data_IF_583553779318
#
_entry.id   IF_583553779318
#
_cell.length_a   1.000
_cell.length_b   1.000
_cell.length_c   1.000
_cell.angle_alpha   90.00
_cell.angle_beta   90.00
_cell.angle_gamma   90.00
#
_symmetry.space_group_name_H-M   'P 1'
#
loop_
_entity.id
_entity.type
_entity.pdbx_description
1 polymer ?
#
# COMPACT_ATOMS: atom_id res chain seq x y z
N UNK A 1 27.17 -29.86 12.88
CA UNK A 1 27.07 -28.95 11.60
C UNK A 1 26.20 -29.92 11.13
N UNK A 2 24.78 -29.12 10.55
CA UNK A 2 24.07 -30.09 10.12
C UNK A 2 23.09 -28.82 8.95
N UNK A 3 23.20 -29.48 7.70
CA UNK A 3 22.90 -29.50 6.43
C UNK A 3 21.35 -29.49 6.42
N UNK A 4 20.56 -27.84 6.30
CA UNK A 4 19.24 -28.34 5.95
C UNK A 4 18.96 -28.38 4.28
N UNK A 5 18.41 -29.44 4.21
CA UNK A 5 17.95 -30.01 2.47
C UNK A 5 16.75 -28.61 2.74
N UNK A 6 16.92 -27.63 1.45
CA UNK A 6 15.96 -27.15 0.64
C UNK A 6 15.02 -28.10 -0.10
N UNK A 7 14.07 -28.52 -0.35
CA UNK A 7 12.72 -28.78 -0.88
C UNK A 7 12.62 -28.10 -2.01
N UNK A 8 13.05 -28.95 -3.46
CA UNK A 8 12.19 -27.58 -4.41
C UNK A 8 11.10 -27.78 -4.51
N UNK A 9 10.29 -26.68 -4.31
CA UNK A 9 8.94 -26.63 -5.43
C UNK A 9 8.79 -25.85 -5.85
N UNK A 10 9.38 -26.39 -7.07
CA UNK A 10 9.20 -25.34 -8.97
C UNK A 10 8.22 -26.50 -9.39
N UNK A 11 6.77 -25.97 -9.90
CA UNK A 11 5.60 -25.78 -9.85
C UNK A 11 4.90 -25.12 -11.28
N UNK A 12 5.77 -25.31 -12.26
CA UNK A 12 5.53 -24.75 -13.58
C UNK A 12 3.46 -24.20 -13.89
N UNK A 13 3.36 -23.32 -13.85
CA UNK A 13 2.39 -22.74 -14.45
C UNK A 13 2.24 -22.69 -15.65
N UNK A 14 1.20 -24.17 -16.71
CA UNK A 14 1.36 -23.77 -17.99
C UNK A 14 0.51 -22.81 -18.63
N UNK A 15 1.16 -21.91 -19.23
CA UNK A 15 1.12 -20.07 -19.95
C UNK A 15 0.51 -20.40 -21.01
N UNK A 16 -0.83 -21.73 -21.75
CA UNK A 16 -1.60 -21.76 -22.66
C UNK A 16 -2.79 -21.75 -22.37
N UNK A 17 -3.49 -20.45 -23.01
CA UNK A 17 -4.70 -20.37 -23.45
C UNK A 17 -5.40 -18.59 -23.67
N UNK A 18 -4.83 -17.86 -24.55
CA UNK A 18 -5.34 -16.63 -24.33
C UNK A 18 -5.03 -16.86 -26.07
N UNK A 19 -6.30 -17.24 -26.78
CA UNK A 19 -6.66 -17.24 -28.15
C UNK A 19 -7.21 -15.95 -28.58
N UNK A 20 -6.33 -14.62 -29.17
CA UNK A 20 -7.31 -13.64 -29.50
C UNK A 20 -7.29 -14.13 -30.89
N UNK A 21 -8.44 -14.57 -31.14
CA UNK A 21 -9.13 -14.58 -32.72
C UNK A 21 -9.92 -14.97 -33.48
N UNK A 22 -11.47 -15.11 -33.44
CA UNK A 22 -12.25 -15.40 -34.18
C UNK A 22 -14.34 -13.99 -34.14
N UNK A 23 -14.06 -13.28 -35.05
CA UNK A 23 -15.35 -12.67 -35.64
C UNK A 23 -15.30 -12.02 -36.29
N UNK A 24 -14.74 -12.14 -37.59
CA UNK A 24 -15.31 -11.00 -38.74
C UNK A 24 -16.12 -11.39 -39.58
N UNK A 25 -17.13 -11.39 -39.59
CA UNK A 25 -18.16 -11.92 -40.85
C UNK A 25 -19.57 -11.74 -40.72
N UNK A 26 -20.20 -10.80 -41.37
CA UNK A 26 -21.59 -10.62 -41.11
C UNK A 26 -22.11 -9.35 -41.26
N UNK A 27 -21.67 -8.38 -42.33
CA UNK A 27 -23.24 -7.38 -42.85
C UNK A 27 -24.06 -7.81 -43.12
N UNK A 28 -25.38 -7.37 -42.60
CA UNK A 28 -26.67 -7.35 -42.69
C UNK A 28 -27.76 -6.66 -42.28
N UNK A 29 -28.00 -5.46 -42.37
CA UNK A 29 -29.41 -4.65 -41.51
C UNK A 29 -30.05 -5.41 -42.43
N UNK A 30 -31.71 -5.69 -41.40
CA UNK A 30 -32.61 -4.62 -41.34
C UNK A 30 -33.12 -4.29 -39.86
N UNK A 31 -33.52 -2.62 -39.95
CA UNK A 31 -34.19 -2.17 -38.70
C UNK A 31 -35.43 -2.53 -38.83
N UNK A 32 -35.65 -2.54 -37.07
CA UNK A 32 -36.82 -2.46 -36.01
C UNK A 32 -36.88 -2.24 -34.58
N UNK A 33 -37.54 -1.29 -34.07
CA UNK A 33 -37.54 -1.43 -32.97
C UNK A 33 -36.40 -0.72 -31.68
N UNK A 34 -36.47 0.78 -31.72
CA UNK A 34 -35.59 1.56 -30.66
C UNK A 34 -36.78 1.16 -29.41
N UNK A 35 -36.13 -0.02 -28.51
CA UNK A 35 -36.60 0.15 -27.25
C UNK A 35 -34.84 0.49 -26.44
N UNK A 36 -34.72 2.03 -26.08
CA UNK A 36 -33.79 2.15 -24.90
C UNK A 36 -34.45 1.82 -23.33
N UNK A 37 -34.60 0.14 -23.16
CA UNK A 37 -34.15 -0.08 -21.68
C UNK A 37 -32.65 -0.24 -21.48
N UNK A 38 -32.41 0.69 -20.98
CA UNK A 38 -31.00 1.15 -20.16
C UNK A 38 -31.05 0.05 -18.91
N UNK A 39 -30.25 -0.71 -19.61
CA UNK A 39 -29.49 -1.34 -18.51
C UNK A 39 -28.16 -0.96 -17.99
N UNK A 40 -29.01 -0.12 -16.44
CA UNK A 40 -28.22 0.20 -15.31
C UNK A 40 -27.85 -0.72 -14.68
N UNK A 41 -26.80 -1.38 -15.43
CA UNK A 41 -25.73 -2.39 -14.67
C UNK A 41 -25.19 -2.15 -13.60
N UNK A 42 -25.98 -1.89 -12.67
CA UNK A 42 -25.34 -1.21 -11.09
C UNK A 42 -24.10 -2.16 -11.09
N UNK A 43 -23.28 -1.30 -10.59
CA UNK A 43 -21.87 -1.67 -9.97
C UNK A 43 -22.03 -2.23 -8.82
N UNK A 44 -22.65 -3.54 -8.45
CA UNK A 44 -22.71 -3.62 -7.17
C UNK A 44 -21.56 -3.73 -6.82
N UNK A 45 -20.54 -3.34 -6.33
CA UNK A 45 -19.30 -3.52 -5.26
C UNK A 45 -19.82 -4.40 -4.42
N UNK A 46 -19.70 -6.11 -5.06
CA UNK A 46 -19.66 -7.37 -3.84
C UNK A 46 -18.54 -6.98 -2.62
N UNK A 47 -19.09 -6.70 -1.55
CA UNK A 47 -18.12 -6.94 -0.60
C UNK A 47 -17.05 -8.13 -0.99
N UNK A 48 -15.90 -7.80 -0.18
CA UNK A 48 -15.06 -8.91 -0.45
C UNK A 48 -15.34 -10.13 0.51
N UNK A 49 -15.16 -11.50 0.33
CA UNK A 49 -15.13 -12.92 1.05
C UNK A 49 -14.85 -12.56 2.19
N UNK A 50 -15.64 -12.71 3.29
CA UNK A 50 -15.34 -12.63 4.60
C UNK A 50 -14.30 -13.91 5.41
N UNK A 51 -13.31 -13.82 5.65
CA UNK A 51 -11.95 -14.37 5.57
C UNK A 51 -11.90 -13.97 7.40
N UNK A 52 -11.93 -15.33 7.87
CA UNK A 52 -11.63 -15.40 9.23
C UNK A 52 -10.05 -15.02 9.42
N UNK A 53 -9.76 -14.16 10.83
CA UNK A 53 -9.06 -13.69 11.03
C UNK A 53 -8.35 -14.41 12.51
N UNK A 54 -7.08 -14.92 12.53
CA UNK A 54 -6.49 -15.90 13.49
C UNK A 54 -6.57 -14.72 14.94
N UNK A 55 -6.64 -15.96 15.50
CA UNK A 55 -5.81 -15.04 17.27
C UNK A 55 -4.51 -14.42 17.00
N UNK A 56 -4.51 -13.26 18.03
CA UNK A 56 -3.19 -12.81 17.85
C UNK A 56 -3.19 -11.30 17.49
N UNK A 57 -2.04 -10.26 17.87
CA UNK A 57 -1.86 -9.17 17.60
C UNK A 57 -1.33 -9.12 16.60
N UNK A 58 -1.79 -8.18 15.70
CA UNK A 58 -1.61 -7.67 14.04
C UNK A 58 -1.83 -9.16 13.42
N UNK A 59 -2.53 -9.82 13.76
CA UNK A 59 -2.65 -11.44 12.79
C UNK A 59 -3.31 -10.51 11.43
N UNK A 60 -3.56 -11.28 10.57
CA UNK A 60 -3.90 -11.12 8.91
C UNK A 60 -4.12 -12.87 8.70
N UNK A 61 -5.18 -12.77 7.24
CA UNK A 61 -5.36 -13.96 6.97
C UNK A 61 -5.20 -13.68 5.54
N UNK A 62 -4.77 -14.66 4.98
CA UNK A 62 -4.23 -14.72 3.40
C UNK A 62 -5.68 -15.11 2.42
N UNK A 63 -6.27 -14.79 1.55
CA UNK A 63 -7.14 -14.60 1.28
C UNK A 63 -7.19 -15.33 -0.28
N UNK A 64 -8.02 -16.36 -1.03
CA UNK A 64 -7.49 -16.92 -2.36
C UNK A 64 -6.67 -15.94 -3.68
N UNK A 65 -7.27 -14.25 -3.49
CA UNK A 65 -6.68 -13.69 -4.12
C UNK A 65 -4.91 -13.12 -4.30
N UNK A 66 -4.59 -14.07 -3.20
CA UNK A 66 -3.22 -12.90 -2.64
C UNK A 66 -3.38 -11.96 -1.94
N UNK A 67 -4.22 -11.51 -1.68
CA UNK A 67 -4.46 -10.13 -0.84
C UNK A 67 -4.73 -10.62 1.39
N UNK A 68 -3.67 -10.05 1.79
CA UNK A 68 -4.23 -9.69 3.26
C UNK A 68 -5.45 -9.45 3.77
N UNK A 69 -6.32 -10.02 4.35
CA UNK A 69 -7.23 -9.43 5.31
C UNK A 69 -6.92 -9.15 6.81
N UNK A 70 -7.25 -7.74 6.91
CA UNK A 70 -6.90 -7.30 8.16
C UNK A 70 -8.24 -7.51 9.24
N UNK A 71 -8.42 -7.21 10.46
CA UNK A 71 -9.43 -7.04 11.45
C UNK A 71 -9.72 -5.77 11.31
N UNK A 72 -10.87 -6.25 10.89
CA UNK A 72 -11.74 -4.47 10.61
C UNK A 72 -12.58 -3.80 11.62
N UNK A 73 -11.07 -3.05 12.28
CA UNK A 73 -11.45 -2.05 13.73
C UNK A 73 -12.47 -0.73 13.29
N UNK A 74 -13.62 -0.63 14.26
CA UNK A 74 -13.42 0.84 13.73
C UNK A 74 -12.90 2.12 14.25
N UNK A 75 -12.50 2.79 13.87
CA UNK A 75 -11.89 4.28 14.03
C UNK A 75 -12.92 5.71 13.52
N UNK A 76 -11.78 6.58 14.13
CA UNK A 76 -12.39 8.07 14.16
C UNK A 76 -11.71 8.69 13.47
N UNK A 77 -11.46 9.19 12.40
CA UNK A 77 -11.03 10.70 11.48
C UNK A 77 -10.76 11.96 12.36
N UNK A 78 -10.30 12.80 11.67
CA UNK A 78 -10.03 13.94 12.40
C UNK A 78 -11.13 14.79 11.75
N UNK A 79 -12.31 14.51 11.53
CA UNK A 79 -13.60 15.26 11.08
C UNK A 79 -14.91 14.53 11.90
N UNK A 80 -14.17 13.47 12.88
CA UNK A 80 -14.77 12.97 13.38
C UNK A 80 -15.78 11.63 13.03
N UNK A 81 -15.26 11.54 11.59
CA UNK A 81 -16.29 10.24 11.18
C UNK A 81 -15.48 9.05 11.32
N UNK A 82 -16.37 7.94 11.67
CA UNK A 82 -16.39 6.69 12.41
C UNK A 82 -16.10 6.35 10.63
N UNK A 83 -15.26 4.76 11.04
CA UNK A 83 -15.01 4.34 9.76
C UNK A 83 -14.26 3.08 9.89
N UNK A 84 -14.07 1.95 9.25
CA UNK A 84 -13.35 0.72 9.26
C UNK A 84 -12.44 0.64 8.70
N UNK A 85 -11.88 -0.41 9.35
CA UNK A 85 -10.25 -0.47 9.21
C UNK A 85 -9.87 -1.04 7.74
N UNK A 86 -10.50 -2.06 7.71
CA UNK A 86 -10.36 -3.15 6.24
C UNK A 86 -11.15 -2.49 5.32
N UNK A 87 -12.06 -2.20 5.62
CA UNK A 87 -13.42 -1.93 4.40
C UNK A 87 -12.83 -0.50 3.46
N UNK A 88 -12.81 0.41 4.76
CA UNK A 88 -12.41 2.08 4.38
C UNK A 88 -11.19 2.24 3.96
N UNK A 89 -10.03 2.06 4.85
CA UNK A 89 -8.74 2.55 4.67
C UNK A 89 -7.87 1.17 3.88
N UNK A 90 -8.11 -0.28 3.42
CA UNK A 90 -7.32 -0.81 3.42
C UNK A 90 -7.64 -1.46 1.40
N UNK A 91 -8.79 -1.77 1.74
CA UNK A 91 -10.09 -2.38 0.67
C UNK A 91 -9.58 -1.79 -1.02
N UNK A 92 -8.94 -2.61 -1.86
CA UNK A 92 -8.10 -2.24 -3.14
C UNK A 92 -7.90 -0.87 -3.28
N UNK A 93 -7.12 -0.48 -2.26
CA UNK A 93 -6.18 1.26 -2.16
C UNK A 93 -5.07 0.81 -2.59
N UNK A 94 -4.38 2.19 -2.61
CA UNK A 94 -2.94 2.30 -2.67
C UNK A 94 -2.59 3.04 -1.54
N UNK A 95 -1.81 3.26 -0.26
CA UNK A 95 -1.70 3.69 0.72
C UNK A 95 -0.02 3.98 1.53
N UNK A 96 0.02 5.05 2.69
CA UNK A 96 1.13 4.91 3.18
C UNK A 96 0.62 4.98 4.15
N UNK A 97 0.86 4.22 5.49
CA UNK A 97 0.57 4.60 6.67
C UNK A 97 2.43 4.91 7.70
N UNK A 98 1.85 6.14 8.86
CA UNK A 98 2.54 5.90 9.54
C UNK A 98 1.81 6.16 11.17
N UNK A 99 3.03 5.99 12.13
CA UNK A 99 1.81 6.24 13.67
C UNK A 99 3.03 7.33 14.18
N UNK A 100 1.62 8.22 14.59
CA UNK A 100 2.44 9.23 15.27
C UNK A 100 1.31 9.84 16.44
N UNK A 101 1.64 10.92 17.05
CA UNK A 101 0.93 11.49 18.01
C UNK A 101 0.99 13.47 17.67
N UNK A 102 -0.18 14.05 18.30
CA UNK A 102 -0.38 15.33 17.89
C UNK A 102 0.27 16.21 18.60
N UNK A 103 0.77 15.37 20.03
CA UNK A 103 1.46 16.50 21.03
C UNK A 103 3.28 15.68 20.78
N UNK A 104 3.59 14.95 19.87
CA UNK A 104 4.95 14.71 19.92
C UNK A 104 5.78 16.03 19.61
N UNK A 105 6.90 16.37 20.42
CA UNK A 105 8.24 16.97 20.59
C UNK A 105 9.31 16.68 19.87
N UNK A 106 9.33 15.38 19.32
CA UNK A 106 10.40 14.68 18.54
C UNK A 106 10.45 14.69 17.38
N UNK A 107 10.50 13.87 16.37
CA UNK A 107 10.60 13.77 15.00
C UNK A 107 9.58 14.05 14.21
N UNK A 108 7.96 14.40 14.73
CA UNK A 108 6.79 14.02 13.75
C UNK A 108 6.16 15.07 13.24
N UNK A 109 6.84 16.31 13.31
CA UNK A 109 6.98 17.90 12.62
C UNK A 109 7.85 17.59 11.01
N UNK A 110 9.28 16.64 11.79
CA UNK A 110 9.64 16.97 10.39
C UNK A 110 9.40 15.71 9.84
N UNK A 111 9.16 14.58 10.14
CA UNK A 111 8.26 13.47 9.39
C UNK A 111 6.99 13.85 8.17
N UNK A 112 6.11 14.75 8.99
CA UNK A 112 4.92 15.78 8.27
C UNK A 112 5.95 16.45 7.12
N UNK A 113 6.36 17.19 7.33
CA UNK A 113 7.32 18.28 6.41
C UNK A 113 8.01 17.34 5.26
N UNK A 114 8.33 16.29 5.62
CA UNK A 114 9.28 15.61 4.37
C UNK A 114 7.75 14.78 3.44
N UNK A 115 7.08 14.05 4.28
CA UNK A 115 6.11 13.21 3.57
C UNK A 115 5.16 14.43 2.80
N UNK A 116 5.07 15.85 3.09
CA UNK A 116 4.04 17.12 2.56
C UNK A 116 4.97 16.90 1.37
N UNK A 117 5.91 17.25 0.56
CA UNK A 117 7.22 17.24 -0.11
C UNK A 117 6.86 16.00 -1.12
N UNK A 118 6.91 14.98 -0.64
CA UNK A 118 6.41 13.73 -0.98
C UNK A 118 5.24 13.74 -1.87
N UNK A 119 4.08 14.33 -0.74
CA UNK A 119 2.87 14.62 -1.57
C UNK A 119 2.97 15.21 -2.70
N UNK A 120 3.50 16.45 -2.89
CA UNK A 120 3.72 17.55 -3.60
C UNK A 120 3.81 16.91 -4.54
N UNK A 121 5.23 15.82 -5.06
CA UNK A 121 5.51 14.91 -6.34
C UNK A 121 4.58 14.46 -6.87
N UNK A 122 3.97 13.60 -5.90
CA UNK A 122 2.27 12.63 -6.14
C UNK A 122 1.28 13.12 -6.16
N UNK A 123 1.49 14.58 -6.50
CA UNK A 123 0.04 15.35 -6.42
C UNK A 123 -0.83 14.72 -7.30
N UNK A 124 -0.72 14.31 -8.59
CA UNK A 124 -2.00 13.65 -9.45
C UNK A 124 -2.12 12.43 -9.29
N UNK A 125 -1.38 11.53 -8.39
CA UNK A 125 -2.00 10.50 -8.09
C UNK A 125 -2.85 10.27 -6.72
N UNK A 126 -2.39 11.18 -5.63
CA UNK A 126 -3.59 11.74 -4.38
C UNK A 126 -4.61 11.15 -4.89
N UNK A 127 -5.10 10.32 -3.85
CA UNK A 127 -6.42 10.11 -3.89
C UNK A 127 -6.71 8.83 -5.21
N UNK A 128 -5.83 9.36 -5.91
CA UNK A 128 -5.96 8.73 -7.02
C UNK A 128 -5.14 7.56 -7.58
N UNK A 129 -5.04 6.70 -7.11
CA UNK A 129 -5.18 5.53 -5.53
C UNK A 129 -4.55 5.86 -4.53
N UNK A 130 -3.84 6.42 -4.59
CA UNK A 130 -2.53 6.96 -3.59
C UNK A 130 -2.93 7.61 -2.46
N UNK A 131 -3.45 7.25 -1.06
CA UNK A 131 -3.85 7.44 0.29
C UNK A 131 -3.03 7.86 1.49
N UNK A 132 -2.65 8.54 2.26
CA UNK A 132 -1.58 9.29 3.34
C UNK A 132 -2.81 8.79 4.40
N UNK A 133 -2.06 8.19 5.53
CA UNK A 133 -2.89 7.86 7.12
C UNK A 133 -1.61 7.90 7.92
N UNK A 134 -2.33 8.88 9.06
CA UNK A 134 -1.86 8.48 10.26
C UNK A 134 -2.40 8.05 11.14
N UNK A 135 -1.64 7.05 12.26
CA UNK A 135 -2.51 6.58 13.33
C UNK A 135 -2.03 7.41 14.35
N UNK A 136 -3.25 8.00 15.27
CA UNK A 136 -2.71 8.35 17.12
C UNK A 136 -2.44 7.34 17.57
N UNK A 137 -1.04 7.29 18.55
CA UNK A 137 -0.91 6.44 19.32
C UNK A 137 -1.48 6.90 20.67
N UNK A 138 -1.38 8.48 20.97
CA UNK A 138 -1.84 8.67 21.97
C UNK A 138 -2.99 9.32 22.21
N UNK A 139 -4.03 8.30 21.32
CA UNK A 139 -5.40 8.50 21.34
C UNK A 139 -5.89 10.34 21.29
N UNK A 140 -5.44 11.20 20.57
CA UNK A 140 -5.45 12.06 20.31
C UNK A 140 -6.90 12.24 19.83
N UNK A 141 -7.73 13.61 20.40
CA UNK A 141 -9.17 13.73 19.48
C UNK A 141 -8.99 14.24 18.34
N UNK A 142 -9.98 13.92 17.80
CA UNK A 142 -10.46 14.52 16.27
C UNK A 142 -10.31 15.92 16.39
N UNK A 143 -10.16 16.97 17.36
CA UNK A 143 -9.84 17.90 17.32
C UNK A 143 -8.21 18.20 17.75
N UNK A 144 -7.72 17.69 18.28
CA UNK A 144 -6.37 17.69 18.14
C UNK A 144 -5.47 17.18 17.09
N UNK A 145 -5.57 16.43 16.64
CA UNK A 145 -5.40 15.69 14.77
C UNK A 145 -5.89 16.77 14.11
N UNK A 146 -6.38 17.65 14.01
CA UNK A 146 -6.99 18.82 12.97
C UNK A 146 -6.43 19.58 13.46
N UNK A 147 -6.10 20.36 14.75
CA UNK A 147 -5.17 21.36 14.78
C UNK A 147 -3.65 21.15 14.36
N UNK A 148 -2.69 20.21 14.72
CA UNK A 148 -2.02 19.28 14.13
C UNK A 148 -1.68 19.38 12.56
N UNK A 149 -2.93 18.97 11.87
CA UNK A 149 -2.80 18.76 10.40
C UNK A 149 -3.00 20.06 10.03
N UNK A 150 -3.77 21.57 10.41
CA UNK A 150 -3.66 22.53 10.46
C UNK A 150 -2.18 23.35 10.63
N UNK A 151 -1.40 23.12 11.83
CA UNK A 151 -0.01 23.72 12.14
C UNK A 151 0.89 23.46 10.87
N UNK A 152 0.56 22.15 9.99
CA UNK A 152 1.65 21.89 9.27
C UNK A 152 1.29 21.98 7.81
N UNK A 153 0.02 22.44 7.46
CA UNK A 153 -0.90 23.30 6.50
C UNK A 153 -0.75 22.17 5.47
N UNK A 154 -1.55 20.84 6.16
CA UNK A 154 -1.67 19.37 5.00
C UNK A 154 -3.18 19.09 5.44
N UNK A 155 -4.14 19.88 6.33
CA UNK A 155 -5.44 19.66 6.83
C UNK A 155 -6.37 19.46 5.32
N UNK A 156 -6.19 20.84 4.48
CA UNK A 156 -6.77 20.60 3.14
C UNK A 156 -6.36 19.67 1.87
N UNK A 157 -5.07 19.13 2.60
CA UNK A 157 -4.77 18.19 1.44
C UNK A 157 -5.21 17.07 0.64
N UNK A 158 -6.38 16.66 0.02
CA UNK A 158 -6.78 15.53 -0.47
C UNK A 158 -5.97 14.32 0.29
N UNK A 159 -7.00 12.59 0.41
CA UNK A 159 -6.58 11.93 0.98
C UNK A 159 -4.99 12.24 1.63
N UNK A 160 -5.38 12.67 2.25
CA UNK A 160 -3.90 12.52 3.88
C UNK A 160 -5.36 13.16 5.00
N UNK A 161 -5.35 11.87 5.79
CA UNK A 161 -6.09 11.37 7.03
C UNK A 161 -5.26 11.24 8.18
N UNK A 162 -5.85 11.26 8.88
CA UNK A 162 -5.22 11.08 10.70
C UNK A 162 -6.80 10.29 11.28
N UNK A 163 -6.57 9.11 11.98
CA UNK A 163 -7.54 8.28 12.32
C UNK A 163 -6.76 8.17 14.29
N UNK A 164 -7.85 8.33 15.40
CA UNK A 164 -7.59 7.64 16.46
C UNK A 164 -8.31 6.42 16.70
N UNK A 165 -8.59 5.41 17.75
CA UNK A 165 -9.30 4.64 18.00
C UNK A 165 -9.11 4.07 19.27
N UNK A 166 -9.70 2.98 19.70
CA UNK A 166 -9.22 2.24 20.61
C UNK A 166 -7.78 1.41 20.79
N UNK A 167 -7.07 2.02 22.27
CA UNK A 167 -5.96 1.42 22.31
C UNK A 167 -5.44 0.36 21.97
N UNK A 168 -6.44 -1.10 21.73
CA UNK A 168 -6.05 -1.87 20.87
C UNK A 168 -6.27 -2.34 19.64
N UNK A 169 -7.02 -1.46 18.66
CA UNK A 169 -7.61 -1.25 18.07
C UNK A 169 -5.92 -0.79 17.06
N UNK A 170 -5.37 0.63 18.14
CA UNK A 170 -4.08 1.39 17.08
C UNK A 170 -3.03 0.13 17.66
N UNK A 171 -3.21 -0.56 18.42
CA UNK A 171 -2.06 -1.36 18.86
C UNK A 171 -1.90 -2.70 17.68
N UNK A 172 -3.24 -3.24 17.26
CA UNK A 172 -3.28 -4.73 16.57
C UNK A 172 -2.88 -4.12 14.93
N UNK A 173 -3.59 -2.62 14.71
CA UNK A 173 -2.83 -2.33 13.35
C UNK A 173 -1.83 -1.92 13.01
N UNK A 174 -0.90 -1.39 14.58
CA UNK A 174 0.74 -1.03 14.54
C UNK A 174 1.51 -2.20 14.60
N UNK A 175 1.16 -3.30 14.76
CA UNK A 175 1.36 -4.84 14.70
C UNK A 175 1.73 -5.11 13.41
N UNK A 176 -0.20 -4.97 12.93
CA UNK A 176 -0.31 -5.86 11.53
C UNK A 176 1.09 -5.09 10.48
N UNK A 177 1.05 -3.77 11.04
CA UNK A 177 2.37 -3.23 9.71
C UNK A 177 3.66 -3.58 10.43
N UNK A 178 4.06 -4.05 10.82
CA UNK A 178 5.01 -4.37 11.70
C UNK A 178 5.97 -3.82 12.39
N UNK A 179 5.47 -2.79 13.05
CA UNK A 179 6.05 -1.35 13.77
C UNK A 179 5.43 -1.63 15.37
N UNK A 180 5.28 -3.23 15.94
CA UNK A 180 5.66 -3.55 17.68
C UNK A 180 6.68 -4.05 17.63
N UNK A 181 6.94 -3.84 18.96
CA UNK A 181 8.08 -4.28 19.75
C UNK A 181 7.35 -5.44 20.44
N UNK A 182 8.16 -6.76 20.32
CA UNK A 182 8.22 -7.96 21.27
C UNK A 182 7.71 -7.26 22.88
N UNK A 183 8.85 -6.50 23.35
CA UNK A 183 9.30 -6.12 24.88
C UNK A 183 8.09 -4.90 24.72
N UNK A 184 6.99 -5.32 26.03
CA UNK A 184 5.69 -4.62 25.90
C UNK A 184 6.24 -3.53 26.79
N UNK A 185 7.12 -3.43 27.29
CA UNK A 185 7.26 -2.05 28.03
C UNK A 185 8.34 -0.72 26.98
N UNK A 186 8.74 -1.34 26.25
CA UNK A 186 8.90 -0.63 25.19
C UNK A 186 8.35 -0.32 23.62
N UNK A 187 7.53 -1.43 24.06
CA UNK A 187 5.84 -0.87 22.81
C UNK A 187 4.72 -0.03 23.33
N UNK A 188 5.03 0.09 24.33
CA UNK A 188 4.14 0.99 25.10
C UNK A 188 4.45 2.67 25.08
N UNK A 189 6.14 2.73 25.56
CA UNK A 189 7.03 3.90 25.11
C UNK A 189 6.66 4.39 23.82
N UNK A 190 5.91 5.68 24.06
CA UNK A 190 5.13 6.82 22.87
C UNK A 190 6.79 7.40 22.76
N UNK A 191 7.79 7.73 23.17
CA UNK A 191 8.94 8.07 22.59
C UNK A 191 10.04 7.49 22.23
N UNK A 192 9.83 5.85 21.97
CA UNK A 192 10.67 4.53 20.80
C UNK A 192 9.71 4.06 19.68
N UNK A 193 8.17 5.03 19.66
CA UNK A 193 8.17 4.73 18.05
C UNK A 193 8.55 4.47 17.01
N UNK A 194 8.50 3.93 16.28
CA UNK A 194 9.09 4.21 14.94
C UNK A 194 9.09 5.61 14.05
N UNK A 195 9.98 6.10 13.19
CA UNK A 195 9.96 7.57 11.93
C UNK A 195 9.45 6.88 11.20
N UNK A 196 9.60 5.17 10.86
CA UNK A 196 9.26 5.05 9.79
C UNK A 196 7.40 4.98 8.82
N UNK A 197 7.38 4.97 7.45
CA UNK A 197 6.19 5.04 6.98
C UNK A 197 6.03 3.75 5.94
N UNK A 198 5.11 2.93 6.13
CA UNK A 198 5.07 1.69 5.54
C UNK A 198 3.59 1.84 4.16
N UNK A 199 4.30 1.95 3.25
CA UNK A 199 3.48 1.41 2.06
C UNK A 199 2.64 0.55 1.69
N UNK A 200 1.60 -0.18 1.01
CA UNK A 200 0.94 -1.09 0.64
C UNK A 200 0.20 -0.63 -0.78
N UNK A 201 0.40 -1.25 -1.74
CA UNK A 201 -1.34 -1.35 -3.07
C UNK A 201 -1.47 -2.80 -2.49
N UNK A 202 -2.96 -2.63 -1.78
CA UNK A 202 -3.63 -3.87 -1.36
C UNK A 202 -3.74 -4.93 -2.61
N UNK A 203 -4.40 -4.66 -3.83
CA UNK A 203 -4.91 -5.01 -4.34
C UNK A 203 -2.98 -6.14 -4.98
N UNK A 204 -2.18 -5.96 -4.94
CA UNK A 204 -1.02 -6.52 -5.29
C UNK A 204 -0.15 -7.39 -3.92
N UNK A 205 -0.70 -7.06 -3.03
CA UNK A 205 -0.54 -7.56 -1.54
C UNK A 205 1.10 -7.06 -1.48
N UNK A 206 1.60 -5.80 -2.23
CA UNK A 206 2.83 -5.36 -2.26
C UNK A 206 3.25 -3.94 -1.41
N UNK A 207 4.45 -4.62 -0.55
CA UNK A 207 4.42 -4.01 0.11
C UNK A 207 5.74 -2.64 0.33
N UNK A 208 6.18 -1.46 0.77
CA UNK A 208 7.66 -1.08 1.16
C UNK A 208 7.53 -0.34 2.10
N UNK A 209 8.66 0.10 2.52
CA UNK A 209 9.04 1.15 3.65
C UNK A 209 10.39 2.01 3.69
N UNK A 210 10.58 2.70 4.61
CA UNK A 210 10.93 3.58 4.32
C UNK A 210 11.19 4.70 5.58
N UNK A 211 11.92 5.43 5.60
CA UNK A 211 12.12 6.38 7.00
C UNK A 211 11.63 7.72 6.44
N UNK A 212 10.16 8.15 7.27
CA UNK A 212 9.54 8.98 6.76
C UNK A 212 10.49 10.98 6.71
N UNK A 213 11.09 10.72 7.16
CA UNK A 213 12.10 11.85 7.02
C UNK A 213 13.28 11.43 6.33
N UNK A 214 13.57 10.73 5.39
CA UNK A 214 14.18 10.30 3.87
C UNK A 214 13.80 11.24 2.88
N UNK A 215 14.15 11.00 1.42
CA UNK A 215 14.65 11.86 0.60
C UNK A 215 12.66 11.73 -0.14
N UNK A 216 12.19 12.51 0.22
CA UNK A 216 10.50 13.14 -1.11
C UNK A 216 10.62 12.28 -2.19
N UNK A 217 11.43 12.47 -3.20
CA UNK A 217 11.84 11.58 -4.31
C UNK A 217 12.61 10.40 -4.36
N UNK A 218 12.64 10.04 -3.01
CA UNK A 218 12.74 8.14 -2.90
C UNK A 218 11.29 7.74 -2.17
N UNK A 219 10.97 8.80 -1.41
CA UNK A 219 9.50 8.03 -0.95
C UNK A 219 8.56 8.25 -2.20
N UNK A 220 8.62 9.05 -3.34
CA UNK A 220 7.95 8.70 -4.46
C UNK A 220 7.75 8.15 -5.32
N UNK A 221 9.77 7.65 -5.48
CA UNK A 221 9.77 6.78 -6.51
C UNK A 221 9.60 5.08 -5.56
N UNK A 222 9.36 4.73 -4.65
CA UNK A 222 9.21 4.09 -4.24
C UNK A 222 7.51 3.77 -3.96
N UNK A 223 6.80 4.63 -3.72
CA UNK A 223 5.07 4.35 -4.33
C UNK A 223 4.94 4.00 -5.66
N UNK A 224 5.65 4.61 -6.45
CA UNK A 224 5.65 4.67 -7.84
C UNK A 224 5.83 2.83 -8.13
N UNK A 225 6.71 2.44 -8.06
CA UNK A 225 7.39 0.89 -7.99
C UNK A 225 6.48 0.39 -7.19
N UNK A 226 5.24 0.67 -6.48
CA UNK A 226 4.55 -0.69 -5.83
C UNK A 226 2.70 -0.89 -7.27
N UNK A 227 3.47 -0.02 -8.28
CA UNK A 227 2.45 -0.39 -9.06
C UNK A 227 2.86 -1.61 -10.25
N UNK A 228 1.79 -1.70 -11.09
CA UNK A 228 2.79 -2.92 -11.99
C UNK A 228 3.57 -1.61 -13.18
N UNK A 229 4.48 -2.31 -13.70
CA UNK A 229 5.61 -1.89 -14.71
C UNK A 229 4.95 -1.18 -15.64
N UNK A 230 3.95 -1.79 -16.20
CA UNK A 230 3.23 -0.95 -17.30
C UNK A 230 1.89 -0.13 -16.72
N UNK A 231 1.59 -0.19 -15.91
CA UNK A 231 0.99 1.06 -15.10
C UNK A 231 1.25 2.18 -14.13
N UNK A 232 2.42 2.21 -14.01
CA UNK A 232 3.35 2.87 -13.22
C UNK A 232 3.10 4.36 -13.59
N UNK A 233 2.74 5.40 -12.94
CA UNK A 233 1.75 6.94 -13.25
C UNK A 233 4.02 7.43 -13.22
N UNK A 234 3.61 8.14 -14.34
CA UNK A 234 4.98 9.14 -14.97
C UNK A 234 4.81 10.65 -14.23
N UNK A 235 5.31 10.83 -12.93
CA UNK A 235 5.11 11.89 -12.48
C UNK A 235 6.25 12.67 -12.86
N UNK A 236 5.67 14.16 -13.26
CA UNK A 236 7.25 14.67 -13.25
C UNK A 236 8.28 15.24 -12.41
N UNK A 237 7.72 15.64 -10.75
CA UNK A 237 8.16 15.90 -9.91
C UNK A 237 9.21 14.70 -9.73
N UNK A 238 9.50 13.57 -10.36
CA UNK A 238 10.08 12.21 -9.96
C UNK A 238 11.07 11.86 -11.21
N UNK A 239 10.15 12.64 -12.23
CA UNK A 239 10.76 11.90 -14.02
C UNK A 239 12.48 12.80 -13.76
N UNK A 240 13.06 10.78 -14.31
CA UNK A 240 14.72 11.22 -13.81
C UNK A 240 15.20 12.42 -14.36
N UNK A 241 15.68 13.24 -13.10
CA UNK A 241 17.57 13.47 -13.04
C UNK A 241 17.58 12.28 -13.47
N UNK A 242 18.73 12.31 -14.77
CA UNK A 242 19.62 10.97 -15.03
C UNK A 242 19.85 10.81 -13.88
N UNK A 243 19.96 9.11 -12.74
CA UNK A 243 20.45 8.64 -12.43
C UNK A 243 22.14 8.65 -11.97
N UNK A 244 22.88 9.22 -11.60
CA UNK A 244 24.41 9.18 -11.40
C UNK A 244 24.67 7.98 -11.90
N UNK A 245 25.34 7.96 -13.43
CA UNK A 245 25.63 7.01 -13.84
C UNK A 245 26.37 5.80 -13.23
N UNK A 246 25.48 4.35 -12.85
CA UNK A 246 25.68 3.55 -12.33
C UNK A 246 27.58 3.39 -12.64
N UNK A 247 27.98 3.81 -11.60
CA UNK A 247 29.30 3.36 -12.09
C UNK A 247 29.83 1.83 -11.91
N UNK A 248 30.69 1.40 -12.72
CA UNK A 248 30.51 -0.26 -12.52
C UNK A 248 31.50 -0.35 -11.24
N UNK A 249 30.42 -1.36 -10.73
CA UNK A 249 31.47 -1.71 -9.71
C UNK A 249 32.85 -2.01 -10.39
N UNK A 250 34.09 -1.30 -9.43
CA UNK A 250 34.92 -1.86 -10.56
C UNK A 250 35.61 -3.42 -9.57
N UNK A 251 36.03 -3.95 -10.80
CA UNK A 251 36.25 -5.53 -10.67
C UNK A 251 35.10 -6.43 -10.17
N UNK A 252 34.15 -5.71 -10.43
CA UNK A 252 32.79 -6.88 -11.00
C UNK A 252 32.21 -7.02 -11.71
N UNK A 253 31.84 -8.85 -12.61
CA UNK A 253 31.59 -9.21 -13.70
C UNK A 253 30.41 -9.80 -13.03
N UNK A 254 29.30 -9.77 -13.85
CA UNK A 254 27.49 -10.37 -13.24
C UNK A 254 27.69 -11.86 -13.34
N UNK A 255 27.46 -12.82 -12.82
CA UNK A 255 27.31 -14.09 -12.66
C UNK A 255 27.12 -14.52 -14.20
N UNK A 256 27.40 -15.40 -14.64
CA UNK A 256 26.53 -15.87 -15.88
C UNK A 256 26.00 -16.50 -15.93
N UNK A 257 24.38 -16.63 -16.36
CA UNK A 257 23.32 -17.33 -15.90
C UNK A 257 23.65 -19.18 -16.40
N UNK A 258 23.27 -19.21 -15.35
CA UNK A 258 23.54 -21.20 -15.77
C UNK A 258 22.87 -21.35 -16.82
N UNK A 259 23.81 -21.61 -17.84
CA UNK A 259 22.81 -22.31 -18.58
C UNK A 259 22.80 -23.96 -18.58
N UNK A 260 21.56 -23.89 -18.38
CA UNK A 260 20.81 -25.39 -17.78
C UNK A 260 20.75 -26.36 -19.89
N UNK A 261 21.54 -27.18 -19.67
CA UNK A 261 21.58 -27.79 -21.07
C UNK A 261 20.55 -28.40 -20.98
N UNK A 262 19.32 -28.19 -21.18
CA UNK A 262 17.74 -29.10 -21.71
C UNK A 262 17.60 -29.85 -22.22
N UNK A 263 18.50 -30.44 -22.77
CA UNK A 263 18.40 -30.86 -24.47
C UNK A 263 19.87 -32.16 -23.69
N UNK A 264 19.16 -33.16 -22.86
CA UNK A 264 19.46 -34.45 -23.12
C UNK A 264 19.19 -35.75 -22.21
N UNK A 265 16.97 -35.14 -22.20
CA UNK A 265 16.23 -36.21 -21.30
C UNK A 265 14.98 -36.49 -22.52
N UNK A 266 14.98 -36.08 -24.03
CA UNK A 266 14.55 -36.94 -24.86
C UNK A 266 14.70 -38.32 -25.07
#
# INVERSE_FOLDING_TARGET
MATLQQTEHNKTVDAKNFSRRAALGGLLFPAVGLFLGGCTRGLTTAAAPKVAIPEGRGAFALRADGTRAFRNHELVDQNGVKVRFQDDLVEGKVFGATFQYAKCEGICSDMTQQMKKSYQLMKPIMGKPVNFYMFSLAGDSPAEMKAFMQAHGIDNLPSWRFFTGSSEAIADIRWAFGFGDPNEETDKNLAGHTGMVRFCNHKLDKWAACPAQGSPESTARLVVRLFPSNERPQLAGIASKIATPSYPMKNWSPAKPLTANLASQL
#
